data_IF_163772959297
#
_entry.id   IF_163772959297
#
_cell.length_a   1.000
_cell.length_b   1.000
_cell.length_c   1.000
_cell.angle_alpha   90.00
_cell.angle_beta   90.00
_cell.angle_gamma   90.00
#
_symmetry.space_group_name_H-M   'P 1'
#
loop_
_entity.id
_entity.type
_entity.pdbx_description
1 polymer ?
#
# COMPACT_ATOMS: atom_id res chain seq x y z
N UNK A 1 21.71 3.18 -0.19
CA UNK A 1 20.63 2.26 -0.25
C UNK A 1 19.33 3.09 -1.21
N UNK A 2 18.98 2.24 -2.09
CA UNK A 2 17.83 3.17 -2.74
C UNK A 2 16.42 2.42 -1.62
N UNK A 3 16.38 3.95 -1.21
CA UNK A 3 14.42 4.18 -0.42
C UNK A 3 13.92 3.92 -2.00
N UNK A 4 12.93 2.84 -2.15
CA UNK A 4 11.81 3.07 -3.26
C UNK A 4 10.73 2.99 -2.38
N UNK A 5 10.67 4.18 -2.20
CA UNK A 5 9.75 4.63 -1.42
C UNK A 5 8.16 5.08 -2.75
N UNK A 6 7.45 4.22 -2.32
CA UNK A 6 6.27 4.04 -2.69
C UNK A 6 4.93 4.78 -2.37
N UNK A 7 4.36 6.13 -2.71
CA UNK A 7 2.88 6.06 -2.30
C UNK A 7 2.04 5.54 -2.69
N UNK A 8 0.55 5.47 -1.93
CA UNK A 8 -0.60 4.32 -2.20
C UNK A 8 -0.82 4.63 -3.64
N UNK A 9 -1.17 5.96 -4.24
CA UNK A 9 -2.17 5.68 -5.42
C UNK A 9 -0.39 5.40 -6.82
N UNK A 10 0.77 5.25 -6.27
CA UNK A 10 1.79 4.82 -7.27
C UNK A 10 1.70 3.01 -6.70
N UNK A 11 1.28 2.58 -5.73
CA UNK A 11 1.03 0.92 -5.32
C UNK A 11 0.05 0.84 -5.97
N UNK A 12 -1.21 1.69 -6.18
CA UNK A 12 -2.34 1.36 -6.86
C UNK A 12 -2.48 1.00 -8.04
N UNK A 13 -1.57 1.68 -9.07
CA UNK A 13 -1.29 1.76 -10.33
C UNK A 13 -0.66 -0.08 -10.74
N UNK A 14 0.64 -0.17 -9.45
CA UNK A 14 1.68 -0.65 -10.25
C UNK A 14 0.70 -2.12 -9.68
N UNK A 15 -0.40 -2.43 -8.72
CA UNK A 15 -1.18 -3.43 -8.20
C UNK A 15 -2.13 -3.94 -9.44
N UNK A 16 -2.60 -2.96 -10.57
CA UNK A 16 -3.30 -3.00 -11.41
C UNK A 16 -2.63 -3.05 -12.90
N UNK A 17 -1.25 -3.12 -12.72
CA UNK A 17 -0.31 -3.42 -14.17
C UNK A 17 0.24 -4.80 -13.91
N UNK A 18 0.60 -5.09 -12.84
CA UNK A 18 1.11 -6.65 -12.53
C UNK A 18 0.34 -7.47 -12.39
N UNK A 19 -0.87 -6.61 -11.83
CA UNK A 19 -2.49 -8.22 -11.83
C UNK A 19 -2.12 -9.00 -10.46
N UNK A 20 -1.24 -8.51 -9.59
CA UNK A 20 -0.87 -9.03 -8.59
C UNK A 20 -2.08 -9.67 -7.42
N UNK A 21 -2.11 -10.61 -6.68
CA UNK A 21 -3.26 -10.49 -6.10
C UNK A 21 -3.26 -10.41 -5.08
N UNK A 22 -2.02 -9.77 -4.41
CA UNK A 22 -2.20 -9.41 -3.05
C UNK A 22 -0.85 -8.12 -2.71
N UNK A 23 -0.88 -7.20 -2.27
CA UNK A 23 -0.02 -6.21 -1.87
C UNK A 23 0.00 -5.97 -0.29
N UNK A 24 0.91 -6.30 0.42
CA UNK A 24 2.08 -6.27 1.62
C UNK A 24 2.42 -5.01 1.99
N UNK A 25 1.89 -3.71 1.94
CA UNK A 25 2.57 -2.47 2.46
C UNK A 25 3.62 -2.57 3.48
N UNK A 26 5.02 -2.51 3.06
CA UNK A 26 6.41 -2.36 4.05
C UNK A 26 6.85 -1.36 4.06
N UNK A 27 7.74 -1.18 5.09
CA UNK A 27 8.55 -0.03 5.64
C UNK A 27 7.88 1.27 6.08
N UNK A 28 6.93 1.30 7.11
CA UNK A 28 7.02 3.43 7.21
C UNK A 28 7.47 3.10 8.53
N UNK A 29 8.27 4.62 8.78
CA UNK A 29 8.78 5.27 9.79
C UNK A 29 7.87 5.59 10.61
N UNK A 30 6.50 5.78 10.48
CA UNK A 30 5.45 6.25 11.30
C UNK A 30 4.19 5.39 10.76
N UNK A 31 4.20 3.96 11.58
CA UNK A 31 3.23 3.31 11.02
C UNK A 31 1.52 3.89 11.06
N UNK A 32 1.13 4.47 11.73
CA UNK A 32 -0.30 4.37 12.04
C UNK A 32 -0.49 6.05 11.20
N UNK A 33 0.29 6.98 10.73
CA UNK A 33 -0.59 8.27 10.48
C UNK A 33 -0.66 7.87 8.74
N UNK A 34 0.64 6.78 7.88
CA UNK A 34 0.27 6.33 6.28
C UNK A 34 -0.83 5.95 6.67
N UNK A 35 -1.00 4.83 7.38
CA UNK A 35 -2.21 3.52 7.10
C UNK A 35 -3.48 4.21 6.67
N UNK A 36 -3.88 5.15 7.27
CA UNK A 36 -5.09 5.98 6.56
C UNK A 36 -5.11 6.25 5.41
N UNK A 37 -3.96 7.22 5.03
CA UNK A 37 -3.85 7.74 3.42
C UNK A 37 -3.89 6.67 2.54
N UNK A 38 -2.76 5.68 3.09
CA UNK A 38 -2.90 4.63 1.81
C UNK A 38 -3.99 3.84 1.73
N UNK A 39 -4.44 3.47 2.53
CA UNK A 39 -6.30 2.72 2.70
C UNK A 39 -7.50 3.42 1.97
N UNK A 40 -7.25 4.99 2.27
CA UNK A 40 -8.28 5.69 1.16
C UNK A 40 -7.52 5.69 -0.09
N UNK A 41 -6.45 5.54 -0.80
CA UNK A 41 -6.11 5.91 -2.01
C UNK A 41 -6.35 4.28 -2.52
N UNK A 42 -6.32 2.89 -1.99
CA UNK A 42 -6.58 1.91 -2.01
C UNK A 42 -8.23 1.61 -2.74
N UNK A 43 -9.03 2.29 -0.86
CA UNK A 43 -10.39 2.52 -1.30
C UNK A 43 -11.45 2.92 -2.43
N UNK A 44 -10.16 4.18 -2.74
CA UNK A 44 -10.54 4.70 -4.42
C UNK A 44 -10.17 4.05 -5.21
N UNK A 45 -9.29 3.13 -5.31
CA UNK A 45 -8.87 2.36 -6.60
C UNK A 45 -9.56 1.16 -6.51
N UNK A 46 -10.68 0.91 -5.49
CA UNK A 46 -11.49 -0.63 -6.07
C UNK A 46 -10.15 -1.72 -5.22
N UNK A 47 -9.22 -1.20 -4.51
CA UNK A 47 -7.93 -2.85 -4.39
C UNK A 47 -7.98 -2.94 -2.96
N UNK A 48 -8.81 -2.10 -2.02
CA UNK A 48 -9.19 -2.76 -0.60
C UNK A 48 -9.18 -4.29 -0.05
N UNK A 49 -9.76 -5.09 -1.01
CA UNK A 49 -9.51 -6.57 -1.12
C UNK A 49 -8.50 -7.24 -1.36
N UNK A 50 -7.41 -6.22 -1.72
CA UNK A 50 -5.76 -7.02 -2.20
C UNK A 50 -4.79 -6.40 -1.67
N UNK A 51 -5.24 -5.91 -0.49
CA UNK A 51 -3.96 -5.02 0.53
C UNK A 51 -4.36 -5.91 1.97
N UNK A 52 -2.75 -6.06 2.02
CA UNK A 52 -3.00 -6.89 3.58
C UNK A 52 -1.54 -5.77 4.17
N UNK A 53 -2.16 -4.89 5.48
CA UNK A 53 -1.58 -4.37 6.24
C UNK A 53 -0.77 -5.08 7.42
N UNK A 54 0.18 -5.09 7.81
CA UNK A 54 0.75 -6.01 9.13
C UNK A 54 0.43 -5.05 10.50
N UNK A 55 0.41 -5.66 11.71
CA UNK A 55 1.15 -4.88 12.50
C UNK A 55 2.26 -5.57 13.10
N UNK A 56 2.73 -4.30 13.27
CA UNK A 56 3.94 -4.47 14.29
C UNK A 56 4.73 -5.46 14.85
N UNK A 57 5.38 -6.31 15.29
CA UNK A 57 5.91 -7.32 16.36
C UNK A 57 6.53 -6.83 17.39
#
# INVERSE_FOLDING_TARGET
MASVTMYGKQAARLLQQIEAEVLVPMHYDLWTQFIDELRMDFENAGLHDKVCCLTPG
#
